data_IF_208056657839
#
_entry.id   IF_208056657839
#
_cell.length_a   1.000
_cell.length_b   1.000
_cell.length_c   1.000
_cell.angle_alpha   90.00
_cell.angle_beta   90.00
_cell.angle_gamma   90.00
#
_symmetry.space_group_name_H-M   'P 1'
#
loop_
_entity.id
_entity.type
_entity.pdbx_description
1 polymer ?
#
# COMPACT_ATOMS: atom_id res chain seq x y z
N UNK A 1 8.42 10.18 -20.19
CA UNK A 1 7.65 11.47 -20.20
C UNK A 1 7.57 11.94 -18.53
N UNK A 2 8.30 12.86 -18.17
CA UNK A 2 8.36 13.07 -16.68
C UNK A 2 6.74 14.37 -16.26
N UNK A 3 5.70 13.58 -15.68
CA UNK A 3 5.10 14.19 -15.12
C UNK A 3 5.27 14.27 -13.58
N UNK A 4 5.09 15.88 -13.39
CA UNK A 4 5.44 16.18 -12.16
C UNK A 4 4.17 17.10 -11.14
N UNK A 5 3.96 16.34 -10.09
CA UNK A 5 2.98 17.06 -9.04
C UNK A 5 3.34 17.82 -8.19
N UNK A 6 2.72 19.21 -8.23
CA UNK A 6 3.20 20.16 -7.51
C UNK A 6 2.47 20.93 -6.55
N UNK A 7 2.64 21.38 -5.34
CA UNK A 7 1.40 22.40 -4.41
C UNK A 7 2.53 23.21 -4.41
N UNK A 8 1.04 24.93 -4.81
CA UNK A 8 1.78 25.70 -4.55
C UNK A 8 1.52 26.13 -2.59
N UNK A 9 2.87 26.88 -2.22
CA UNK A 9 2.96 27.15 -1.26
C UNK A 9 2.11 28.51 -1.30
N UNK A 10 2.11 29.48 -2.00
CA UNK A 10 0.85 30.42 -1.90
C UNK A 10 -0.40 30.57 -2.28
N UNK A 11 -1.26 29.48 -2.64
CA UNK A 11 -2.59 29.34 -2.69
C UNK A 11 -3.19 27.46 -2.29
N UNK A 12 -1.97 27.08 -2.16
CA UNK A 12 -2.40 25.91 -1.83
C UNK A 12 -2.69 24.27 -3.01
N UNK A 13 -3.15 25.23 -4.18
CA UNK A 13 -3.48 24.69 -5.23
C UNK A 13 -2.11 23.04 -5.73
N UNK A 14 -2.64 22.06 -5.84
CA UNK A 14 -2.23 21.08 -6.65
C UNK A 14 -2.28 21.05 -8.06
N UNK A 15 -1.21 20.70 -8.96
CA UNK A 15 -1.58 20.84 -10.24
C UNK A 15 -0.52 19.87 -10.47
N UNK A 16 -0.19 18.87 -11.54
CA UNK A 16 0.50 18.17 -12.57
C UNK A 16 1.28 19.59 -13.79
N UNK A 17 2.31 18.64 -13.83
CA UNK A 17 3.10 19.53 -14.98
C UNK A 17 4.11 18.31 -15.93
N UNK A 18 4.39 18.84 -17.34
CA UNK A 18 5.03 17.38 -17.61
C UNK A 18 6.40 18.54 -17.87
N UNK A 19 7.17 18.26 -17.52
CA UNK A 19 8.79 19.00 -17.72
C UNK A 19 9.31 17.98 -18.53
N UNK A 20 9.68 18.52 -19.93
CA UNK A 20 9.99 18.04 -20.70
C UNK A 20 12.00 17.94 -20.39
N UNK A 21 12.33 19.10 -20.29
CA UNK A 21 14.00 19.31 -19.98
C UNK A 21 13.84 20.37 -18.13
N UNK A 22 14.85 19.92 -17.82
CA UNK A 22 15.47 20.15 -15.97
C UNK A 22 15.32 21.53 -16.61
N UNK A 23 15.83 22.20 -17.62
CA UNK A 23 15.71 23.19 -17.85
C UNK A 23 14.31 24.53 -17.21
N UNK A 24 13.30 24.04 -17.57
CA UNK A 24 11.77 23.93 -17.88
C UNK A 24 11.17 24.12 -16.94
N UNK A 25 12.01 23.12 -15.68
CA UNK A 25 11.04 23.08 -14.10
C UNK A 25 10.92 24.88 -13.74
N UNK A 26 12.29 25.78 -14.24
CA UNK A 26 12.39 26.75 -13.41
C UNK A 26 10.95 28.17 -13.89
N UNK A 27 10.90 27.85 -15.12
CA UNK A 27 9.70 28.41 -15.44
C UNK A 27 8.28 27.79 -15.10
N UNK A 28 8.01 26.80 -14.61
CA UNK A 28 6.41 26.52 -14.02
C UNK A 28 6.06 27.26 -12.74
N UNK A 29 4.94 27.70 -13.27
CA UNK A 29 4.17 28.43 -12.64
C UNK A 29 3.01 28.13 -11.85
N UNK A 30 2.17 28.18 -10.65
CA UNK A 30 0.87 28.26 -10.63
C UNK A 30 -0.25 28.18 -11.19
N UNK A 31 -1.03 27.35 -11.95
CA UNK A 31 -1.97 28.14 -13.08
C UNK A 31 -3.27 28.82 -12.21
N UNK A 32 -3.32 29.18 -10.31
CA UNK A 32 -4.18 29.60 -9.86
C UNK A 32 -3.51 31.56 -9.83
N UNK A 33 -2.62 31.18 -9.42
CA UNK A 33 -2.13 32.75 -8.43
C UNK A 33 -1.06 33.03 -9.46
N UNK A 34 -0.35 32.10 -10.85
CA UNK A 34 1.28 32.62 -10.84
C UNK A 34 2.42 32.47 -10.15
N UNK A 35 2.08 32.52 -9.03
CA UNK A 35 3.27 32.53 -7.84
C UNK A 35 4.75 31.23 -8.30
N UNK A 36 5.31 31.39 -8.03
CA UNK A 36 6.53 30.62 -8.33
C UNK A 36 7.20 29.95 -7.04
N UNK A 37 6.85 29.67 -5.93
CA UNK A 37 6.97 28.88 -5.19
C UNK A 37 5.86 27.59 -4.78
N UNK A 38 7.01 26.59 -5.12
CA UNK A 38 5.93 25.38 -5.38
C UNK A 38 6.73 24.17 -5.03
N UNK A 39 6.25 23.89 -4.12
CA UNK A 39 6.58 21.97 -3.75
C UNK A 39 6.73 21.17 -4.65
N UNK A 40 7.37 20.18 -5.35
CA UNK A 40 7.29 19.25 -5.92
C UNK A 40 6.59 17.97 -4.92
N UNK A 41 5.57 17.55 -5.05
CA UNK A 41 5.00 16.31 -4.56
C UNK A 41 5.05 14.65 -4.80
N UNK A 42 5.37 14.35 -4.24
CA UNK A 42 5.88 12.69 -4.55
C UNK A 42 4.46 11.82 -4.72
N UNK A 43 3.89 11.32 -5.94
CA UNK A 43 2.69 10.69 -5.88
C UNK A 43 2.60 9.46 -4.75
N UNK A 44 1.23 9.29 -4.48
CA UNK A 44 1.37 7.62 -3.55
C UNK A 44 1.29 6.85 -4.73
N UNK A 45 2.68 6.08 -3.86
CA UNK A 45 2.99 4.40 -4.46
C UNK A 45 2.36 3.09 -4.01
N UNK A 46 2.34 2.30 -4.71
CA UNK A 46 1.99 0.69 -4.27
C UNK A 46 3.05 0.36 -4.85
N UNK A 47 4.16 -0.53 -3.83
CA UNK A 47 4.28 -1.67 -3.74
C UNK A 47 4.39 -3.15 -3.13
N UNK A 48 5.35 -4.13 -3.56
CA UNK A 48 5.14 -5.48 -3.63
C UNK A 48 5.74 -5.64 -1.93
N UNK A 49 4.81 -6.26 -0.91
CA UNK A 49 5.31 -6.43 0.06
C UNK A 49 5.22 -7.73 0.59
N UNK A 50 6.71 -8.47 0.75
CA UNK A 50 6.48 -9.66 0.90
C UNK A 50 5.80 -10.17 2.07
N UNK A 51 5.62 -11.55 2.22
CA UNK A 51 4.14 -12.01 3.08
C UNK A 51 5.43 -11.92 4.24
N UNK A 52 7.12 -12.20 4.31
CA UNK A 52 7.21 -12.49 5.75
C UNK A 52 7.34 -10.85 5.98
N UNK A 53 7.23 -9.14 5.26
CA UNK A 53 7.76 -7.98 5.62
C UNK A 53 6.42 -8.06 6.19
N UNK A 54 5.40 -8.35 5.73
CA UNK A 54 3.66 -8.28 6.26
C UNK A 54 3.74 -8.89 7.46
N UNK A 55 4.56 -10.10 7.79
CA UNK A 55 4.25 -10.70 9.18
C UNK A 55 5.04 -10.57 10.69
N UNK A 56 6.44 -9.42 9.99
CA UNK A 56 7.37 -8.78 10.76
C UNK A 56 6.43 -7.62 10.76
N UNK A 57 5.35 -6.72 9.95
CA UNK A 57 5.27 -5.51 10.52
C UNK A 57 3.99 -5.84 11.28
N UNK A 58 3.32 -6.71 11.69
CA UNK A 58 1.88 -7.04 11.54
C UNK A 58 2.01 -7.19 13.49
N UNK A 59 1.00 -6.32 14.10
CA UNK A 59 1.02 -6.03 15.47
C UNK A 59 -0.38 -6.36 15.92
N UNK A 60 -0.68 -7.38 16.85
CA UNK A 60 -1.93 -8.05 17.06
C UNK A 60 -2.77 -7.41 17.90
N UNK A 61 -1.92 -6.44 18.46
CA UNK A 61 -2.93 -5.24 19.72
C UNK A 61 -3.44 -4.04 19.14
N UNK A 62 -2.93 -3.84 17.23
CA UNK A 62 -3.07 -2.54 17.09
C UNK A 62 -4.76 -2.55 16.90
N UNK A 63 -5.31 -1.36 16.70
CA UNK A 63 -7.02 -1.39 16.18
C UNK A 63 -6.37 -1.48 14.02
N UNK A 64 -7.38 -2.58 13.96
CA UNK A 64 -7.62 -2.58 12.31
C UNK A 64 -8.60 -2.01 11.54
N UNK A 65 -8.44 -1.28 10.91
CA UNK A 65 -9.15 -0.83 9.98
C UNK A 65 -10.04 -1.75 9.29
N UNK A 66 -11.04 -1.27 8.17
CA UNK A 66 -11.76 -1.60 7.29
C UNK A 66 -10.36 -2.21 5.89
N UNK A 67 -9.46 -1.49 5.42
CA UNK A 67 -8.86 -1.72 4.37
C UNK A 67 -8.18 -3.16 4.74
N UNK A 68 -7.41 -3.08 6.06
CA UNK A 68 -6.90 -4.46 6.85
C UNK A 68 -7.98 -5.37 6.43
N UNK A 69 -9.49 -5.78 6.41
CA UNK A 69 -9.99 -6.79 6.33
C UNK A 69 -10.67 -7.07 5.25
N UNK A 70 -10.38 -6.21 4.06
CA UNK A 70 -10.53 -5.86 2.84
C UNK A 70 -9.30 -6.87 2.12
N UNK A 71 -8.43 -6.59 2.15
CA UNK A 71 -7.20 -7.36 1.66
C UNK A 71 -6.65 -8.54 2.55
N UNK A 72 -6.84 -9.78 1.11
CA UNK A 72 -7.13 -11.31 1.39
C UNK A 72 -5.82 -11.74 1.77
N UNK A 73 -4.75 -11.05 1.42
CA UNK A 73 -3.57 -11.40 1.75
C UNK A 73 -2.98 -11.31 3.36
N UNK A 74 -3.93 -10.29 4.52
CA UNK A 74 -3.90 -10.81 5.57
C UNK A 74 -4.57 -12.04 6.28
N UNK A 75 -5.49 -12.20 5.54
CA UNK A 75 -5.74 -13.58 6.19
C UNK A 75 -4.40 -14.48 6.79
N UNK A 76 -4.80 -15.24 7.61
CA UNK A 76 -3.78 -16.43 8.72
C UNK A 76 -2.87 -15.28 9.08
N UNK A 77 -2.95 -14.11 8.97
CA UNK A 77 -1.35 -13.20 9.34
C UNK A 77 -1.47 -13.37 10.96
N UNK A 78 -2.81 -13.42 12.01
CA UNK A 78 -2.54 -13.66 13.14
C UNK A 78 -2.38 -14.86 13.42
N UNK A 79 -2.72 -15.82 12.88
CA UNK A 79 -2.29 -17.20 13.37
C UNK A 79 -1.13 -17.42 13.08
N UNK A 80 -0.25 -16.80 11.87
CA UNK A 80 1.57 -17.08 11.56
C UNK A 80 2.43 -16.14 12.41
N UNK A 81 1.44 -15.05 13.02
CA UNK A 81 2.41 -14.03 14.13
C UNK A 81 2.51 -14.95 15.42
N UNK A 82 0.98 -15.72 15.56
CA UNK A 82 0.76 -16.52 16.95
C UNK A 82 1.98 -17.46 17.00
N UNK A 83 2.12 -18.30 15.83
CA UNK A 83 3.07 -19.97 15.66
C UNK A 83 4.44 -19.29 15.76
N UNK A 84 4.86 -18.13 15.14
CA UNK A 84 6.56 -17.31 15.72
C UNK A 84 6.37 -17.20 16.80
N UNK A 85 5.90 -16.48 17.77
CA UNK A 85 5.65 -16.09 18.46
C UNK A 85 6.05 -17.76 19.79
N UNK A 86 4.94 -18.66 19.77
CA UNK A 86 5.03 -20.09 20.27
C UNK A 86 6.03 -20.40 19.99
N UNK A 87 6.70 -20.68 18.74
CA UNK A 87 8.23 -21.44 18.29
C UNK A 87 7.55 -22.19 17.42
N UNK A 88 5.97 -22.34 17.53
CA UNK A 88 5.69 -23.70 16.51
C UNK A 88 5.24 -23.53 15.25
N UNK A 89 6.04 -24.64 14.71
CA UNK A 89 5.72 -24.94 12.81
C UNK A 89 4.06 -25.33 12.53
N UNK A 90 3.41 -24.81 12.11
CA UNK A 90 1.89 -24.91 11.40
C UNK A 90 1.88 -26.03 10.26
N UNK A 91 3.04 -26.41 9.47
CA UNK A 91 3.13 -26.90 8.41
C UNK A 91 2.80 -27.08 7.34
N UNK A 92 2.82 -27.75 5.93
CA UNK A 92 2.18 -27.49 4.62
C UNK A 92 1.26 -27.44 4.54
N UNK A 93 0.28 -28.45 5.39
CA UNK A 93 -0.82 -28.62 5.42
C UNK A 93 -1.32 -27.41 5.66
N UNK A 94 -1.29 -26.59 6.47
CA UNK A 94 -1.87 -25.09 7.07
C UNK A 94 -1.38 -24.21 5.73
N UNK A 95 -0.36 -23.65 5.53
CA UNK A 95 0.01 -23.00 4.10
C UNK A 95 -0.83 -23.16 2.95
N UNK A 96 -0.77 -24.29 2.58
CA UNK A 96 -1.62 -24.66 1.11
C UNK A 96 -3.24 -24.18 1.69
N UNK A 97 -3.58 -24.28 2.73
CA UNK A 97 -5.43 -24.54 3.24
C UNK A 97 -4.82 -22.57 3.43
N UNK A 98 -4.10 -21.98 3.31
CA UNK A 98 -4.44 -20.68 3.99
C UNK A 98 -4.02 -19.92 2.18
N UNK A 99 -2.99 -20.61 1.17
CA UNK A 99 -2.99 -19.99 0.31
C UNK A 99 -4.58 -19.96 -0.25
N UNK A 100 -4.96 -21.05 -0.60
CA UNK A 100 -6.73 -21.43 -1.28
C UNK A 100 -7.40 -20.10 -0.81
N UNK A 101 -7.86 -19.59 0.80
CA UNK A 101 -7.96 -18.83 1.13
C UNK A 101 -8.11 -17.47 0.80
N UNK A 102 -6.55 -17.31 0.84
CA UNK A 102 -6.23 -15.70 -0.02
C UNK A 102 -6.65 -15.87 -1.52
N UNK A 103 -6.51 -16.75 -2.08
CA UNK A 103 -6.92 -16.97 -3.84
C UNK A 103 -8.60 -16.65 -4.09
N UNK A 104 -9.28 -17.27 -2.99
CA UNK A 104 -10.67 -17.50 -3.24
C UNK A 104 -11.42 -17.34 -1.76
N UNK A 105 -11.51 -16.17 -0.99
CA UNK A 105 -12.41 -16.36 0.38
C UNK A 105 -13.88 -16.81 0.19
N UNK A 106 -14.04 -16.86 -1.11
CA UNK A 106 -15.64 -17.48 -0.98
C UNK A 106 -15.85 -18.86 -0.78
N UNK A 107 -14.54 -19.37 -1.08
CA UNK A 107 -14.67 -21.22 -0.67
C UNK A 107 -14.68 -21.71 0.45
N UNK A 108 -14.79 -20.31 1.24
CA UNK A 108 -15.00 -20.74 2.93
C UNK A 108 -16.15 -21.17 2.86
N UNK A 109 -17.20 -20.82 2.36
CA UNK A 109 -18.67 -21.13 2.52
C UNK A 109 -19.46 -22.23 1.56
N UNK A 110 -18.73 -22.65 0.53
CA UNK A 110 -19.05 -23.74 0.09
C UNK A 110 -18.45 -25.16 0.51
N UNK A 111 -19.64 -25.44 1.37
CA UNK A 111 -19.94 -27.04 2.04
C UNK A 111 -19.47 -28.05 1.52
N UNK A 112 -19.44 -28.12 -0.35
CA UNK A 112 -18.62 -29.11 -0.62
C UNK A 112 -17.19 -29.39 -0.80
N UNK A 113 -16.90 -29.90 -0.22
CA UNK A 113 -15.64 -30.80 0.22
C UNK A 113 -15.17 -31.78 -1.22
#
# INVERSE_FOLDING_TARGET
>A
MPLYEYQCQACGREFQYLVLKKEDEAEVRCPGCSGGDLKRLVSRVAYHVSEQDRLSAFEPNSPKDDAFYKDTRNIGLQAKKRAQQMGVDLGSGFEAKLDRLRTDPGKVFDDTD
#
